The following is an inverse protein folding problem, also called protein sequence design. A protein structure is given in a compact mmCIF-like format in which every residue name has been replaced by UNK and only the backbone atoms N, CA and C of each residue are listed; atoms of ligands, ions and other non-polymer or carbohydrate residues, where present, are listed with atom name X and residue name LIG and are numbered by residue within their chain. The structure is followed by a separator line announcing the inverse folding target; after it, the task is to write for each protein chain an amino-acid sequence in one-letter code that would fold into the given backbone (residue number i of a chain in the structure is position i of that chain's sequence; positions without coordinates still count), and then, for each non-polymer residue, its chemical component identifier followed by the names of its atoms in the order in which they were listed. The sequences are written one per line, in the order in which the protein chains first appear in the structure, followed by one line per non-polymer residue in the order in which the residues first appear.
data_IF_394458124765
#
_entry.id   IF_394458124765
#
_cell.length_a   1.000
_cell.length_b   1.000
_cell.length_c   1.000
_cell.angle_alpha   90.00
_cell.angle_beta   90.00
_cell.angle_gamma   90.00
#
_symmetry.space_group_name_H-M   'P 1'
#
loop_
_entity.id
_entity.type
_entity.pdbx_description
1 polymer ?
#
# COMPACT_ATOMS: atom_id res chain seq x y z
N UNK A 1 8.36 -2.90 -33.47
CA UNK A 1 9.05 -2.21 -32.81
C UNK A 1 8.79 -0.74 -33.22
N UNK A 2 8.21 0.42 -32.94
CA UNK A 2 8.67 1.83 -33.71
C UNK A 2 8.57 2.72 -32.72
N UNK A 3 9.73 3.08 -31.97
CA UNK A 3 9.46 3.81 -30.96
C UNK A 3 9.23 5.05 -31.80
N UNK A 4 8.36 5.99 -31.65
CA UNK A 4 7.85 7.36 -32.41
C UNK A 4 8.53 8.51 -31.18
N UNK A 5 9.60 8.92 -31.23
CA UNK A 5 10.24 10.20 -30.83
C UNK A 5 9.16 11.53 -30.81
N UNK A 6 8.69 12.04 -29.64
CA UNK A 6 7.81 12.98 -29.55
C UNK A 6 9.16 14.46 -29.14
N UNK A 7 9.07 15.23 -30.15
CA UNK A 7 9.88 16.52 -29.72
C UNK A 7 8.78 17.75 -29.09
N UNK A 8 9.37 18.27 -27.81
CA UNK A 8 8.47 18.65 -27.56
C UNK A 8 9.35 20.76 -27.41
N UNK A 9 8.68 21.26 -28.47
CA UNK A 9 9.27 22.39 -28.33
C UNK A 9 8.64 23.43 -27.45
N UNK A 10 9.26 23.90 -26.75
CA UNK A 10 9.07 24.84 -25.92
C UNK A 10 8.61 25.77 -25.74
N UNK A 11 7.40 26.72 -25.34
CA UNK A 11 6.70 27.94 -25.19
C UNK A 11 5.57 28.06 -26.11
N UNK A 12 4.41 27.03 -26.40
CA UNK A 12 3.28 27.39 -26.25
C UNK A 12 2.33 26.73 -25.90
N UNK A 13 1.31 26.65 -24.98
CA UNK A 13 0.33 26.33 -24.14
C UNK A 13 -1.34 26.16 -25.15
N UNK A 14 -0.89 25.36 -26.30
CA UNK A 14 -1.77 25.09 -27.09
C UNK A 14 -1.51 23.50 -27.11
N UNK A 15 -2.61 22.84 -26.78
CA UNK A 15 -2.73 21.38 -27.28
C UNK A 15 -3.42 21.56 -28.28
N UNK A 16 -2.53 20.94 -29.64
CA UNK A 16 -2.73 21.11 -30.80
C UNK A 16 -3.74 19.35 -31.33
N UNK A 17 -3.43 18.83 -30.75
CA UNK A 17 -3.87 17.23 -31.15
C UNK A 17 -3.89 16.36 -30.04
N UNK A 18 -4.56 16.01 -29.22
CA UNK A 18 -5.31 15.05 -28.64
C UNK A 18 -6.07 13.84 -29.10
N UNK A 19 -4.86 12.66 -29.71
CA UNK A 19 -5.38 11.58 -29.79
C UNK A 19 -6.28 11.01 -28.60
N UNK A 20 -7.14 10.26 -28.44
CA UNK A 20 -8.30 9.76 -27.64
C UNK A 20 -8.46 8.24 -27.98
N UNK A 21 -8.15 7.90 -28.85
CA UNK A 21 -7.75 6.73 -29.66
C UNK A 21 -8.18 5.64 -28.59
N UNK A 22 -8.29 5.19 -27.58
CA UNK A 22 -8.38 3.64 -26.93
C UNK A 22 -8.86 2.48 -27.37
N UNK A 23 -7.85 1.71 -28.57
CA UNK A 23 -8.45 0.65 -29.31
C UNK A 23 -8.07 -0.61 -28.45
N UNK A 24 -8.58 -0.71 -26.90
CA UNK A 24 -8.04 -1.46 -26.08
C UNK A 24 -9.10 -1.81 -26.07
N UNK A 25 -9.64 -3.48 -25.14
CA UNK A 25 -10.68 -3.96 -24.93
C UNK A 25 -10.73 -3.25 -23.20
N UNK A 26 -12.19 -3.12 -23.01
CA UNK A 26 -12.31 -2.30 -21.11
C UNK A 26 -12.11 -3.47 -20.51
N UNK A 27 -11.34 -3.37 -19.61
CA UNK A 27 -10.41 -3.96 -18.47
C UNK A 27 -11.83 -4.23 -17.17
N UNK A 28 -11.63 -5.73 -17.07
CA UNK A 28 -12.91 -5.97 -15.98
C UNK A 28 -13.05 -5.22 -14.75
N UNK A 29 -14.17 -4.88 -14.80
CA UNK A 29 -14.41 -3.86 -13.33
C UNK A 29 -14.09 -4.65 -11.85
N UNK A 30 -13.90 -6.10 -11.83
CA UNK A 30 -13.54 -6.50 -11.07
C UNK A 30 -11.94 -6.36 -10.82
N UNK A 31 -10.90 -6.38 -11.71
CA UNK A 31 -9.66 -6.28 -11.68
C UNK A 31 -9.40 -5.26 -11.30
N UNK A 32 -10.09 -3.80 -11.53
CA UNK A 32 -10.09 -2.38 -11.38
C UNK A 32 -10.64 -2.54 -9.86
N UNK A 33 -11.75 -3.09 -9.16
CA UNK A 33 -11.77 -3.07 -8.21
C UNK A 33 -10.81 -3.79 -7.23
N UNK A 34 -10.37 -4.97 -7.23
CA UNK A 34 -9.22 -5.67 -6.79
C UNK A 34 -8.43 -4.53 -6.50
N UNK A 35 -7.57 -3.89 -7.82
CA UNK A 35 -6.48 -3.35 -7.62
C UNK A 35 -6.79 -1.64 -6.68
N UNK A 36 -7.90 -1.11 -6.59
CA UNK A 36 -8.16 0.15 -6.19
C UNK A 36 -7.67 -0.35 -4.63
N UNK A 37 -9.06 -1.29 -3.83
CA UNK A 37 -8.85 -1.68 -2.76
C UNK A 37 -7.28 -2.46 -2.11
N UNK A 38 -6.27 -3.12 -3.11
CA UNK A 38 -5.30 -3.78 -2.85
C UNK A 38 -4.72 -2.46 -2.95
N UNK A 39 -4.41 -1.50 -3.42
CA UNK A 39 -3.38 -0.52 -3.25
C UNK A 39 -3.90 0.67 -1.81
N UNK A 40 -5.38 1.08 -1.77
CA UNK A 40 -5.71 1.52 -0.47
C UNK A 40 -5.26 0.92 0.79
N UNK A 41 -5.36 -0.54 0.86
CA UNK A 41 -5.25 -1.42 1.90
C UNK A 41 -4.06 -1.43 2.68
N UNK A 42 -2.87 -1.57 0.92
CA UNK A 42 -1.59 -1.75 0.93
C UNK A 42 -0.72 -0.32 1.67
N UNK A 43 -1.26 0.57 1.47
CA UNK A 43 -1.05 2.02 2.24
C UNK A 43 -1.46 2.00 3.19
N UNK A 44 -2.71 1.76 3.93
CA UNK A 44 -3.24 1.31 5.34
C UNK A 44 -2.70 0.85 6.17
N UNK A 45 -1.95 -0.78 5.47
CA UNK A 45 -1.28 -1.76 6.08
C UNK A 45 0.24 -1.19 6.96
N UNK A 46 0.50 -0.17 6.20
CA UNK A 46 1.81 0.71 6.22
C UNK A 46 1.79 1.68 7.32
N UNK A 47 0.91 2.13 7.35
CA UNK A 47 0.15 3.64 8.61
C UNK A 47 -0.04 2.72 9.81
N UNK A 48 -1.13 1.74 9.50
CA UNK A 48 -1.77 1.26 10.78
C UNK A 48 -1.03 -0.44 10.92
N UNK A 49 0.44 -0.77 11.44
CA UNK A 49 0.76 -1.69 11.31
C UNK A 49 0.00 -3.01 12.75
N UNK A 50 -0.07 -2.24 13.64
CA UNK A 50 -0.44 -2.96 14.96
C UNK A 50 -2.19 -3.65 14.91
N UNK A 51 -3.03 -2.43 13.55
CA UNK A 51 -4.66 -2.94 13.53
C UNK A 51 -4.24 -4.37 12.48
N UNK A 52 -5.07 -4.81 12.96
CA UNK A 52 -5.66 -6.39 12.46
C UNK A 52 -6.12 -6.56 10.79
N UNK A 53 -5.21 -7.19 9.95
CA UNK A 53 -5.77 -7.13 8.32
C UNK A 53 -7.14 -7.25 8.20
N UNK A 54 -7.94 -8.11 9.17
CA UNK A 54 -9.05 -8.41 8.61
C UNK A 54 -10.23 -6.83 9.37
N UNK A 55 -10.00 -6.52 9.97
CA UNK A 55 -10.32 -4.97 10.44
C UNK A 55 -10.61 -3.86 9.25
N UNK A 56 -9.16 -3.86 9.30
CA UNK A 56 -8.81 -2.71 7.74
C UNK A 56 -9.61 -3.15 6.60
N UNK A 57 -9.85 -4.52 6.30
CA UNK A 57 -10.24 -4.96 5.39
C UNK A 57 -11.75 -4.26 5.11
N UNK A 58 -13.03 -5.30 6.75
CA UNK A 58 -13.71 -4.60 6.68
C UNK A 58 -14.17 -3.27 6.89
N UNK A 59 -13.33 -2.49 7.65
CA UNK A 59 -13.33 -0.99 7.30
C UNK A 59 -13.06 -0.14 6.11
N UNK A 60 -12.66 -1.45 5.08
CA UNK A 60 -12.58 -0.31 3.51
C UNK A 60 -13.97 -0.81 2.86
N UNK A 61 -14.75 -2.35 2.67
CA UNK A 61 -15.28 -2.72 2.67
C UNK A 61 -16.78 -1.74 2.44
N UNK A 62 -16.84 -1.20 3.96
CA UNK A 62 -17.71 -0.06 4.36
C UNK A 62 -18.15 1.34 4.02
N UNK A 63 -16.86 1.60 2.89
CA UNK A 63 -16.96 3.03 2.28
C UNK A 63 -17.21 2.51 0.96
N UNK A 64 -17.07 1.60 0.39
CA UNK A 64 -17.62 1.51 -0.96
C UNK A 64 -17.97 -0.15 -1.67
N UNK A 65 -18.82 -0.46 -2.06
CA UNK A 65 -19.77 -1.15 -2.85
C UNK A 65 -18.99 -1.64 -3.32
N UNK A 66 -18.11 -2.82 -3.17
CA UNK A 66 -16.98 -3.18 -4.04
C UNK A 66 -17.68 -5.05 -3.98
N UNK A 67 -19.00 -4.99 -4.86
CA UNK A 67 -19.79 -6.38 -4.89
C UNK A 67 -18.91 -7.08 -6.06
N UNK A 68 -18.39 -6.87 -6.51
CA UNK A 68 -18.07 -7.35 -7.67
C UNK A 68 -16.53 -8.40 -7.07
N UNK A 69 -15.62 -7.96 -5.78
CA UNK A 69 -14.65 -9.05 -5.57
C UNK A 69 -15.39 -9.92 -4.86
N UNK A 70 -14.63 -11.31 -4.66
CA UNK A 70 -14.30 -12.47 -4.06
C UNK A 70 -13.60 -12.97 -2.92
N UNK A 71 -13.90 -13.53 -2.39
CA UNK A 71 -12.81 -14.12 -1.14
C UNK A 71 -11.68 -14.56 -1.58
N UNK A 72 -11.38 -15.04 -2.71
CA UNK A 72 -10.07 -15.09 -3.09
C UNK A 72 -9.34 -13.96 -3.66
N UNK A 73 -9.74 -12.94 -4.05
CA UNK A 73 -9.86 -11.70 -3.81
C UNK A 73 -9.10 -11.57 -2.65
N UNK A 74 -9.92 -11.04 -1.45
CA UNK A 74 -9.74 -11.09 -0.50
C UNK A 74 -8.21 -11.76 0.51
N UNK A 75 -7.92 -12.75 0.06
CA UNK A 75 -6.71 -13.52 -0.17
C UNK A 75 -5.58 -13.02 -0.57
N UNK A 76 -5.71 -12.85 -1.67
CA UNK A 76 -4.60 -11.61 -2.54
C UNK A 76 -4.58 -10.46 -1.75
N UNK A 77 -5.39 -10.06 -1.53
CA UNK A 77 -5.07 -8.20 -0.87
C UNK A 77 -4.18 -8.45 0.45
N UNK A 78 -4.97 -9.30 1.01
CA UNK A 78 -4.09 -10.13 2.50
C UNK A 78 -2.56 -10.18 2.22
N UNK A 79 -2.38 -10.81 1.80
CA UNK A 79 -0.74 -11.41 1.18
C UNK A 79 -0.51 -9.86 0.50
N UNK A 80 -0.77 -8.94 -0.21
CA UNK A 80 -0.13 -7.75 -0.50
C UNK A 80 0.30 -7.11 0.62
N UNK A 81 -0.98 -6.91 1.69
CA UNK A 81 -1.05 -6.38 3.05
C UNK A 81 0.14 -6.89 3.70
N UNK A 82 0.51 -8.14 3.68
CA UNK A 82 1.26 -8.67 4.71
C UNK A 82 2.85 -8.27 3.44
N UNK A 83 2.77 -8.75 3.00
CA UNK A 83 4.48 -8.00 1.91
C UNK A 83 4.94 -6.87 2.17
N UNK A 84 3.45 -6.12 2.13
CA UNK A 84 3.81 -4.46 2.36
C UNK A 84 4.11 -4.26 4.03
N UNK A 85 3.65 -5.15 5.03
CA UNK A 85 4.29 -5.00 6.40
C UNK A 85 5.41 -5.48 7.00
N UNK A 86 5.79 -6.55 5.83
CA UNK A 86 7.51 -7.26 5.77
C UNK A 86 8.47 -5.87 5.47
N UNK A 87 8.03 -4.65 4.59
CA UNK A 87 9.27 -3.90 4.11
C UNK A 87 9.57 -3.45 5.63
N UNK A 88 8.47 -3.27 6.72
CA UNK A 88 8.79 -2.29 7.43
C UNK A 88 9.26 -2.99 8.56
N UNK A 89 8.95 -4.61 9.09
CA UNK A 89 9.54 -5.08 10.17
C UNK A 89 11.05 -5.41 9.75
N UNK A 90 11.38 -5.27 11.10
CA UNK A 90 13.32 -6.40 10.82
C UNK A 90 13.03 -7.19 10.33
N UNK A 91 13.92 -8.01 9.73
CA UNK A 91 14.20 -9.07 9.08
C UNK A 91 14.52 -10.25 10.20
N UNK A 92 14.11 -11.16 10.16
CA UNK A 92 14.37 -12.28 10.97
C UNK A 92 15.67 -12.32 11.41
N UNK A 93 16.51 -12.15 12.88
CA UNK A 93 17.61 -12.59 12.57
C UNK A 93 18.49 -13.58 12.96
N UNK A 94 19.21 -14.30 12.09
CA UNK A 94 19.70 -15.28 12.11
C UNK A 94 21.30 -15.81 13.34
N UNK A 95 21.74 -15.12 13.97
CA UNK A 95 22.48 -15.01 14.81
C UNK A 95 22.32 -13.56 15.80
N UNK A 96 22.81 -14.07 17.34
CA UNK A 96 23.05 -13.21 18.26
C UNK A 96 23.38 -11.77 17.92
N UNK A 97 24.32 -11.68 17.46
CA UNK A 97 24.99 -10.66 16.59
C UNK A 97 23.72 -9.36 15.90
N UNK A 98 23.05 -10.38 15.07
CA UNK A 98 22.31 -9.09 14.12
C UNK A 98 21.06 -9.01 14.94
N UNK A 99 20.44 -9.88 16.16
CA UNK A 99 19.59 -9.48 16.76
C UNK A 99 19.77 -8.22 17.57
N UNK A 100 21.15 -8.32 18.06
CA UNK A 100 21.38 -6.72 18.88
C UNK A 100 21.68 -5.54 17.91
N UNK A 101 21.62 -5.65 16.56
CA UNK A 101 22.01 -4.59 16.09
C UNK A 101 20.96 -4.04 15.51
N UNK A 102 19.62 -5.31 15.58
CA UNK A 102 18.05 -4.62 14.95
C UNK A 102 17.83 -4.00 16.37
N UNK A 103 17.96 -4.56 17.33
CA UNK A 103 17.04 -3.74 18.22
C UNK A 103 17.69 -2.10 18.87
N UNK A 104 19.03 -2.21 18.61
CA UNK A 104 19.97 -0.75 18.37
C UNK A 104 19.14 0.31 16.84
N UNK A 105 18.77 -0.51 15.89
CA UNK A 105 18.39 0.33 14.78
C UNK A 105 16.93 0.89 15.10
N UNK A 106 16.22 0.19 15.99
CA UNK A 106 15.12 0.13 16.37
C UNK A 106 14.81 1.07 17.47
N UNK A 107 14.76 2.84 17.24
CA UNK A 107 14.52 3.83 17.98
C UNK A 107 13.41 3.52 18.90
N UNK A 108 13.49 2.36 20.18
CA UNK A 108 12.06 2.10 21.22
C UNK A 108 12.62 2.97 22.21
N UNK A 109 11.47 3.61 22.41
CA UNK A 109 11.37 4.15 23.42
C UNK A 109 10.28 3.83 24.45
N UNK A 110 10.72 3.01 25.55
CA UNK A 110 9.86 2.70 26.89
C UNK A 110 9.56 4.03 27.58
N UNK A 111 8.44 4.24 27.40
CA UNK A 111 7.88 5.57 28.33
C UNK A 111 8.05 5.16 29.77
N UNK A 112 8.88 5.01 30.77
CA UNK A 112 9.26 4.91 32.12
C UNK A 112 8.03 5.35 32.85
N UNK A 113 7.33 4.59 33.87
CA UNK A 113 6.04 4.63 34.77
C UNK A 113 6.32 6.34 35.57
N UNK A 114 5.14 7.37 35.26
CA UNK A 114 4.41 8.06 36.42
C UNK A 114 5.41 8.75 37.09
N UNK A 115 5.70 10.23 37.40
CA UNK A 115 5.76 11.07 37.68
C UNK A 115 4.52 10.69 38.42
N UNK A 116 4.10 10.61 39.40
CA UNK A 116 3.15 10.65 40.84
C UNK A 116 3.31 12.00 41.56
N UNK A 117 2.64 12.75 40.85
CA UNK A 117 2.36 14.13 41.42
C UNK A 117 1.60 14.28 42.89
N UNK A 118 2.20 14.31 44.06
CA UNK A 118 1.50 14.09 45.43
C UNK A 118 0.07 15.31 45.24
N UNK A 119 -1.02 15.80 45.77
CA UNK A 119 -1.89 16.47 45.88
C UNK A 119 -1.43 17.78 46.84
#
# INVERSE_FOLDING_TARGET
METLLVFIVADRKFIVEKCNDHNHENVDEKVLNRQKMSNSLKRKAMTDISSRPAKLICTELKKDDMETLDSNDLVLIRHNMHRARLSIHPVLPKKLKEAHESVEKINIQTRLSAEGNQS
#
